data_IF_218970230412
#
_entry.id   IF_218970230412
#
_cell.length_a   1.000
_cell.length_b   1.000
_cell.length_c   1.000
_cell.angle_alpha   90.00
_cell.angle_beta   90.00
_cell.angle_gamma   90.00
#
_symmetry.space_group_name_H-M   'P 1'
#
loop_
_entity.id
_entity.type
_entity.pdbx_description
1 polymer ?
#
# COMPACT_ATOMS: atom_id res chain seq x y z
N UNK A 1 -29.04 -31.64 -2.06
CA UNK A 1 -27.32 -31.41 -1.80
C UNK A 1 -27.06 -30.10 -2.99
N UNK A 2 -26.24 -28.91 -1.96
CA UNK A 2 -26.09 -27.86 -2.09
C UNK A 2 -24.63 -27.88 -3.18
N UNK A 3 -24.60 -27.38 -4.68
CA UNK A 3 -23.31 -27.94 -5.19
C UNK A 3 -22.77 -27.41 -5.03
N UNK A 4 -21.45 -28.45 -4.90
CA UNK A 4 -19.79 -27.92 -4.80
C UNK A 4 -19.34 -26.56 -5.60
N UNK A 5 -20.35 -25.93 -6.54
CA UNK A 5 -19.86 -24.70 -7.18
C UNK A 5 -20.39 -23.61 -5.89
N UNK A 6 -21.47 -23.58 -5.02
CA UNK A 6 -21.81 -22.54 -4.58
C UNK A 6 -21.20 -22.32 -2.96
N UNK A 7 -20.74 -23.87 -2.70
CA UNK A 7 -19.37 -23.56 -1.65
C UNK A 7 -17.86 -22.62 -2.17
N UNK A 8 -17.49 -23.13 -3.02
CA UNK A 8 -16.64 -22.84 -3.82
C UNK A 8 -16.82 -21.03 -3.84
N UNK A 9 -17.97 -20.58 -4.23
CA UNK A 9 -17.80 -19.67 -4.87
C UNK A 9 -17.99 -18.95 -3.25
N UNK A 10 -18.79 -19.22 -2.25
CA UNK A 10 -18.95 -18.70 -0.74
C UNK A 10 -17.44 -18.84 -0.30
N UNK A 11 -16.50 -19.62 -0.43
CA UNK A 11 -15.26 -19.26 -0.25
C UNK A 11 -14.71 -18.35 -0.54
N UNK A 12 -14.58 -18.25 -1.80
CA UNK A 12 -14.05 -17.04 -2.71
C UNK A 12 -14.27 -15.71 -2.35
N UNK A 13 -15.35 -15.57 -1.97
CA UNK A 13 -16.13 -14.40 -1.33
C UNK A 13 -16.02 -14.09 0.07
N UNK A 14 -15.09 -14.83 0.75
CA UNK A 14 -14.79 -14.57 2.42
C UNK A 14 -13.45 -14.60 2.24
N UNK A 15 -13.23 -14.33 0.98
CA UNK A 15 -11.06 -13.62 1.25
C UNK A 15 -10.96 -12.86 1.72
N UNK A 16 -10.87 -12.25 2.68
CA UNK A 16 -10.42 -10.83 4.01
C UNK A 16 -9.91 -10.39 2.91
N UNK A 17 -9.59 -8.73 2.59
CA UNK A 17 -9.11 -7.81 2.17
C UNK A 17 -7.94 -7.90 2.36
N UNK A 18 -7.45 -8.17 3.88
CA UNK A 18 -6.43 -8.06 4.36
C UNK A 18 -5.64 -9.37 3.85
N UNK A 19 -6.42 -10.74 3.74
CA UNK A 19 -5.57 -12.18 3.17
C UNK A 19 -4.82 -11.99 1.58
N UNK A 20 -5.89 -11.09 0.57
CA UNK A 20 -5.71 -10.76 -0.25
C UNK A 20 -4.31 -9.54 -0.56
N UNK A 21 -4.46 -9.09 0.05
CA UNK A 21 -3.46 -7.85 0.35
C UNK A 21 -2.03 -8.45 0.88
N UNK A 22 -2.20 -9.51 1.78
CA UNK A 22 -1.09 -10.05 2.41
C UNK A 22 -0.33 -11.02 1.08
N UNK A 23 -1.11 -11.69 -0.22
CA UNK A 23 -0.82 -12.43 -1.15
C UNK A 23 -0.04 -11.59 -2.12
N UNK A 24 -0.51 -10.14 -2.45
CA UNK A 24 0.34 -9.00 -3.28
C UNK A 24 1.29 -8.94 -2.51
N UNK A 25 1.37 -8.67 -1.16
CA UNK A 25 2.76 -8.50 -0.61
C UNK A 25 4.12 -9.67 -0.50
N UNK A 26 3.62 -10.86 -0.47
CA UNK A 26 4.31 -11.59 -0.25
C UNK A 26 5.00 -11.59 -1.92
N UNK A 27 4.22 -11.13 -2.69
CA UNK A 27 4.74 -11.14 -4.07
C UNK A 27 6.04 -10.26 -4.63
N UNK A 28 5.50 -8.96 -4.00
CA UNK A 28 6.18 -7.91 -4.01
C UNK A 28 7.32 -7.60 -3.30
N UNK A 29 7.53 -8.81 -2.22
CA UNK A 29 8.39 -9.02 -1.26
C UNK A 29 9.08 -9.89 -1.82
N UNK A 30 8.92 -10.97 -2.19
CA UNK A 30 9.75 -11.67 -3.45
C UNK A 30 10.47 -10.93 -4.51
N UNK A 31 9.78 -10.02 -5.63
CA UNK A 31 10.40 -9.51 -6.51
C UNK A 31 11.42 -8.51 -5.97
N UNK A 32 11.24 -7.95 -4.63
CA UNK A 32 12.42 -6.96 -3.99
C UNK A 32 13.41 -7.60 -3.59
N UNK A 33 13.30 -8.44 -3.24
CA UNK A 33 14.22 -9.98 -2.89
C UNK A 33 15.38 -10.32 -3.82
N UNK A 34 15.05 -10.36 -4.64
CA UNK A 34 15.59 -10.56 -6.05
C UNK A 34 16.35 -9.06 -6.50
N UNK A 35 15.46 -8.35 -6.88
CA UNK A 35 16.12 -7.46 -6.86
C UNK A 35 16.94 -6.26 -6.16
N UNK A 36 16.66 -6.09 -4.95
CA UNK A 36 17.43 -5.30 -3.61
C UNK A 36 17.52 -5.86 -2.06
N UNK A 37 18.31 -7.21 -1.92
CA UNK A 37 17.86 -7.22 -0.29
C UNK A 37 18.42 -6.80 1.01
N UNK A 38 19.21 -5.20 0.26
CA UNK A 38 18.97 -4.15 1.23
C UNK A 38 17.74 -3.17 2.24
N UNK A 39 16.05 -3.34 1.27
CA UNK A 39 15.57 -3.10 1.63
C UNK A 39 14.30 -3.96 2.88
N UNK A 40 15.30 -5.43 2.35
CA UNK A 40 13.61 -6.25 3.21
C UNK A 40 14.68 -6.17 4.28
N UNK A 41 13.81 -5.96 5.83
CA UNK A 41 14.31 -5.90 6.93
C UNK A 41 12.93 -7.11 7.81
N UNK A 42 13.68 -7.75 8.91
CA UNK A 42 12.39 -8.16 9.73
C UNK A 42 10.92 -7.24 10.11
N UNK A 43 11.30 -5.85 10.03
CA UNK A 43 10.70 -4.74 10.05
C UNK A 43 9.18 -4.81 8.80
N UNK A 44 9.85 -5.08 7.65
CA UNK A 44 9.04 -5.28 6.67
C UNK A 44 7.99 -6.45 6.55
N UNK A 45 8.13 -7.48 7.20
CA UNK A 45 7.11 -8.73 7.55
C UNK A 45 6.50 -8.37 8.78
N UNK A 46 7.01 -7.61 9.65
CA UNK A 46 5.83 -7.10 11.22
C UNK A 46 4.86 -5.98 10.62
N UNK A 47 5.35 -4.95 9.70
CA UNK A 47 4.48 -4.02 9.01
C UNK A 47 3.34 -4.81 8.39
N UNK A 48 3.83 -5.63 7.41
CA UNK A 48 2.90 -6.38 6.34
C UNK A 48 1.61 -6.98 6.88
N UNK A 49 2.05 -7.95 8.35
CA UNK A 49 0.92 -8.47 9.18
C UNK A 49 0.40 -7.37 10.10
N UNK A 50 0.85 -6.76 10.55
CA UNK A 50 0.19 -5.06 11.07
C UNK A 50 -0.90 -4.57 10.27
N UNK A 51 -0.08 -4.62 9.45
CA UNK A 51 -0.86 -3.88 8.14
C UNK A 51 -2.28 -4.91 7.65
N UNK A 52 -1.99 -6.08 7.57
CA UNK A 52 -3.42 -6.60 6.96
C UNK A 52 -4.47 -6.92 8.02
N UNK A 53 -3.73 -6.98 8.97
CA UNK A 53 -5.03 -7.23 10.42
C UNK A 53 -5.33 -6.16 10.90
N UNK A 54 -4.84 -4.94 10.85
CA UNK A 54 -5.51 -3.48 10.38
C UNK A 54 -6.73 -3.18 8.99
N UNK A 55 -6.23 -3.87 8.30
CA UNK A 55 -7.07 -3.65 7.28
C UNK A 55 -8.10 -4.44 7.56
N UNK A 56 -7.91 -6.09 7.84
CA UNK A 56 -9.06 -6.66 7.68
C UNK A 56 -10.26 -5.86 9.57
N UNK A 57 -9.45 -5.46 10.51
CA UNK A 57 -10.67 -5.21 11.73
C UNK A 57 -11.25 -3.49 11.06
N UNK A 58 -10.70 -2.88 10.44
CA UNK A 58 -11.30 -1.86 9.62
C UNK A 58 -12.29 -1.80 8.38
N UNK A 59 -11.86 -2.99 7.53
CA UNK A 59 -12.89 -3.37 7.24
C UNK A 59 -14.48 -3.47 7.11
N UNK A 60 -14.73 -3.56 8.20
CA UNK A 60 -16.22 -3.74 9.19
C UNK A 60 -16.53 -2.50 9.75
N UNK A 61 -15.70 -1.34 9.80
CA UNK A 61 -16.22 -0.33 10.05
C UNK A 61 -16.57 0.32 9.16
N UNK A 62 -17.99 0.81 9.14
CA UNK A 62 -18.83 1.25 8.06
C UNK A 62 -19.01 2.81 8.44
N UNK A 63 -17.77 3.64 8.65
CA UNK A 63 -17.35 4.80 8.38
C UNK A 63 -18.01 5.63 7.04
N UNK A 64 -19.27 5.41 6.69
CA UNK A 64 -19.89 6.40 6.01
C UNK A 64 -20.96 7.37 6.11
N UNK A 65 -20.74 8.65 5.96
CA UNK A 65 -21.89 9.63 6.07
C UNK A 65 -22.70 9.79 4.34
N UNK A 66 -23.80 9.99 4.55
CA UNK A 66 -24.87 10.77 3.93
C UNK A 66 -24.24 12.00 2.90
N UNK A 67 -23.35 12.44 3.05
CA UNK A 67 -22.62 13.55 3.18
C UNK A 67 -21.37 13.47 2.18
N UNK A 68 -21.59 13.60 0.68
CA UNK A 68 -20.52 13.28 0.03
C UNK A 68 -19.17 14.08 -0.15
N UNK A 69 -19.28 15.29 0.46
CA UNK A 69 -18.40 16.02 1.25
C UNK A 69 -18.14 15.96 2.50
N UNK A 70 -18.41 15.07 3.18
CA UNK A 70 -17.97 13.99 4.62
C UNK A 70 -17.09 13.34 3.81
N UNK A 71 -17.45 12.17 3.09
CA UNK A 71 -16.60 11.03 2.72
C UNK A 71 -15.20 11.55 1.84
N UNK A 72 -15.36 12.82 1.58
CA UNK A 72 -14.72 13.38 0.68
C UNK A 72 -13.39 13.59 1.35
N UNK A 73 -13.45 14.12 2.26
CA UNK A 73 -12.68 14.44 3.69
C UNK A 73 -12.22 13.96 4.46
N UNK A 74 -13.23 12.66 4.17
CA UNK A 74 -12.13 11.09 5.60
C UNK A 74 -11.68 10.72 4.37
N UNK A 75 -11.69 10.51 3.28
CA UNK A 75 -11.02 9.52 2.38
C UNK A 75 -9.58 10.45 2.43
N UNK A 76 -9.68 12.00 2.20
CA UNK A 76 -8.13 12.56 2.24
C UNK A 76 -7.44 12.89 3.38
N UNK A 77 -7.97 13.14 4.67
CA UNK A 77 -7.07 12.46 6.17
C UNK A 77 -6.69 11.17 5.70
N UNK A 78 -7.43 10.32 5.64
CA UNK A 78 -6.91 8.68 5.86
C UNK A 78 -6.03 8.69 4.38
N UNK A 79 -5.78 9.23 3.15
CA UNK A 79 -4.59 9.19 2.49
C UNK A 79 -3.70 9.74 3.32
N UNK A 80 -3.84 11.27 3.33
CA UNK A 80 -2.52 11.50 4.12
C UNK A 80 -1.61 11.17 5.25
N UNK A 81 -2.40 10.66 6.43
CA UNK A 81 -2.22 9.82 7.28
C UNK A 81 -1.30 8.56 7.10
N UNK A 82 -1.86 7.94 5.84
CA UNK A 82 -1.32 7.04 4.93
C UNK A 82 0.20 7.35 4.66
N UNK A 83 0.27 8.02 3.84
CA UNK A 83 1.22 8.75 3.04
C UNK A 83 2.44 9.21 4.46
N UNK A 84 1.93 10.39 5.35
CA UNK A 84 2.89 10.44 6.22
C UNK A 84 3.64 9.51 7.34
N UNK A 85 2.71 8.18 7.56
CA UNK A 85 3.04 7.87 8.23
C UNK A 85 4.31 6.32 7.72
N UNK A 86 3.78 6.11 6.19
CA UNK A 86 4.83 5.66 5.67
C UNK A 86 5.97 6.24 5.29
N UNK A 87 5.94 7.83 5.20
CA UNK A 87 7.10 8.65 4.95
C UNK A 87 8.26 8.30 6.19
N UNK A 88 7.66 8.63 7.55
CA UNK A 88 7.87 8.77 8.67
C UNK A 88 8.43 6.92 9.53
N UNK A 89 8.00 6.11 8.55
CA UNK A 89 8.25 4.66 8.86
C UNK A 89 9.71 4.23 7.93
N UNK A 90 9.61 4.49 6.60
CA UNK A 90 10.56 4.47 5.47
C UNK A 90 11.73 5.46 6.48
N UNK A 91 11.80 6.00 6.72
CA UNK A 91 13.18 7.22 7.65
C UNK A 91 13.91 6.16 8.19
N UNK A 92 12.78 5.44 9.18
CA UNK A 92 13.33 4.73 10.43
C UNK A 92 14.73 4.09 10.44
N UNK A 93 14.34 3.58 9.09
CA UNK A 93 15.64 2.34 8.34
C UNK A 93 15.20 0.73 9.32
N UNK A 94 14.48 0.53 9.95
CA UNK A 94 13.99 -0.42 10.65
C UNK A 94 13.37 -1.82 9.38
N UNK A 95 13.09 -1.52 8.40
CA UNK A 95 12.90 -2.31 7.36
C UNK A 95 11.67 -1.15 6.41
N UNK A 96 11.35 -1.88 5.61
CA UNK A 96 10.00 -0.65 4.62
C UNK A 96 8.65 -1.86 4.27
N UNK A 97 7.52 -1.13 4.15
CA UNK A 97 6.38 -2.38 3.61
C UNK A 97 7.18 -2.61 2.17
N UNK A 98 6.51 -3.95 2.06
CA UNK A 98 6.46 -4.53 0.90
C UNK A 98 6.79 -4.17 -0.48
N UNK A 99 5.47 -2.38 -0.73
CA UNK A 99 5.56 -1.99 -1.76
C UNK A 99 6.92 -0.32 -1.80
N UNK A 100 6.95 -0.13 -0.41
CA UNK A 100 8.19 0.73 -0.23
C UNK A 100 9.29 0.11 -0.79
N UNK A 101 9.56 -0.99 -0.10
CA UNK A 101 10.82 -1.93 -0.64
C UNK A 101 11.00 -1.30 -1.83
N UNK A 102 10.21 -2.12 -2.98
CA UNK A 102 10.43 -2.61 -4.34
C UNK A 102 10.63 -0.97 -4.53
N UNK A 103 9.54 0.33 -4.53
CA UNK A 103 9.37 1.54 -4.77
C UNK A 103 11.22 2.58 -4.68
N UNK A 104 11.45 1.94 -3.22
CA UNK A 104 12.96 2.31 -2.93
C UNK A 104 13.81 2.02 -3.91
N UNK A 105 14.22 0.07 -3.94
CA UNK A 105 14.76 -0.38 -4.47
C UNK A 105 15.19 -0.11 -5.38
N UNK A 106 13.91 0.27 -6.70
CA UNK A 106 14.17 0.63 -7.88
C UNK A 106 14.44 2.09 -8.21
N UNK A 107 14.24 2.84 -6.59
CA UNK A 107 14.63 4.34 -7.22
C UNK A 107 15.83 4.26 -6.78
N UNK A 108 16.75 3.74 -5.67
CA UNK A 108 18.12 3.75 -5.56
C UNK A 108 18.92 3.15 -6.60
N UNK A 109 18.61 2.19 -6.84
CA UNK A 109 19.40 1.60 -8.30
C UNK A 109 19.84 1.94 -9.39
N UNK A 110 18.55 2.50 -9.26
CA UNK A 110 18.41 3.33 -10.93
C UNK A 110 18.68 4.97 -10.68
N UNK A 111 19.27 4.98 -9.70
CA UNK A 111 19.23 6.95 -9.68
C UNK A 111 17.90 7.82 -10.08
N UNK A 112 16.80 7.43 -9.97
CA UNK A 112 15.26 7.77 -9.80
C UNK A 112 14.83 8.11 -8.50
N UNK A 113 13.89 9.44 -9.04
CA UNK A 113 13.11 9.90 -7.90
C UNK A 113 12.15 8.93 -7.24
N UNK A 114 12.13 8.27 -6.31
CA UNK A 114 10.74 7.94 -5.31
C UNK A 114 9.73 8.46 -5.94
N UNK A 115 9.29 9.35 -6.04
CA UNK A 115 8.45 9.96 -6.43
C UNK A 115 7.61 9.33 -7.82
N UNK A 116 8.05 9.59 -8.66
CA UNK A 116 8.28 9.09 -10.23
C UNK A 116 8.25 7.41 -10.11
N UNK A 117 9.30 6.55 -9.61
CA UNK A 117 9.02 5.22 -9.91
C UNK A 117 7.59 4.73 -8.76
N UNK A 118 6.89 5.41 -8.18
CA UNK A 118 6.21 5.24 -7.37
C UNK A 118 4.46 5.67 -8.11
N UNK A 119 4.79 6.65 -8.84
CA UNK A 119 3.61 6.96 -9.75
C UNK A 119 3.49 5.90 -10.99
N UNK A 120 4.34 5.99 -11.24
CA UNK A 120 4.53 4.40 -12.64
C UNK A 120 4.64 2.91 -12.11
N UNK A 121 4.67 2.79 -10.60
CA UNK A 121 4.15 1.38 -10.21
C UNK A 121 2.70 1.64 -9.80
N UNK A 122 2.05 2.50 -8.78
CA UNK A 122 0.69 3.03 -9.14
C UNK A 122 -0.08 2.70 -10.41
N UNK A 123 0.48 3.20 -11.26
CA UNK A 123 -0.48 3.45 -12.85
C UNK A 123 -0.33 1.65 -13.32
N UNK A 124 1.13 1.11 -12.88
CA UNK A 124 1.06 -0.38 -13.25
C UNK A 124 -0.09 -1.11 -12.67
N UNK A 125 -0.18 -1.14 -11.29
CA UNK A 125 -0.80 -1.80 -10.52
C UNK A 125 -2.13 -1.52 -10.73
N UNK A 126 -3.05 -0.42 -10.97
CA UNK A 126 -4.00 0.32 -11.48
C UNK A 126 -4.54 -0.64 -12.76
N UNK A 127 -3.93 -0.37 -13.88
CA UNK A 127 -3.98 -1.34 -15.22
C UNK A 127 -3.85 -2.44 -14.69
N UNK A 128 -3.13 -2.98 -14.24
CA UNK A 128 -3.00 -4.76 -13.72
C UNK A 128 -4.37 -4.64 -12.99
N UNK A 129 -4.95 -4.50 -12.28
CA UNK A 129 -6.19 -4.57 -11.24
C UNK A 129 -7.47 -4.07 -12.18
N UNK A 130 -7.41 -2.98 -13.15
CA UNK A 130 -8.48 -3.11 -14.25
C UNK A 130 -8.80 -4.30 -15.75
N UNK A 131 -7.91 -4.66 -16.03
CA UNK A 131 -7.43 -5.85 -16.85
C UNK A 131 -8.22 -6.90 -16.05
N UNK A 132 -7.83 -7.36 -14.41
CA UNK A 132 -8.59 -8.12 -13.88
C UNK A 132 -10.30 -8.04 -13.32
N UNK A 133 -10.64 -6.92 -13.80
CA UNK A 133 -12.04 -6.83 -14.01
C UNK A 133 -12.14 -5.95 -12.37
N UNK A 134 -11.28 -5.57 -11.89
CA UNK A 134 -11.34 -4.36 -10.62
C UNK A 134 -11.82 -3.36 -11.06
N UNK A 135 -12.68 -2.40 -10.14
CA UNK A 135 -12.72 -1.37 -10.12
C UNK A 135 -12.50 -0.18 -9.49
N UNK A 136 -12.15 0.89 -10.54
CA UNK A 136 -11.28 1.87 -9.72
C UNK A 136 -12.00 2.99 -9.06
N UNK A 137 -12.37 4.09 -8.06
CA UNK A 137 -12.44 5.15 -7.94
C UNK A 137 -11.51 6.30 -7.63
N UNK A 138 -12.14 7.09 -7.99
CA UNK A 138 -11.34 8.83 -7.61
C UNK A 138 -10.57 8.95 -6.06
N UNK A 139 -10.87 8.20 -5.49
CA UNK A 139 -9.81 7.59 -4.18
C UNK A 139 -8.60 7.10 -4.68
N UNK A 140 -8.48 6.14 -5.69
CA UNK A 140 -7.14 5.97 -6.47
C UNK A 140 -6.76 7.03 -7.01
N UNK A 141 -7.08 7.74 -7.99
CA UNK A 141 -6.54 8.43 -8.67
C UNK A 141 -5.95 9.65 -7.48
N UNK A 142 -6.64 10.14 -6.31
CA UNK A 142 -6.35 10.56 -5.29
C UNK A 142 -4.57 10.36 -4.51
N UNK A 143 -4.85 8.99 -4.33
CA UNK A 143 -4.45 8.55 -3.80
C UNK A 143 -2.77 8.45 -4.52
N UNK A 144 -2.90 8.13 -5.96
CA UNK A 144 -1.77 8.08 -7.01
C UNK A 144 -0.99 9.47 -6.93
N UNK A 145 -1.31 10.83 -7.07
CA UNK A 145 -1.08 11.83 -7.06
C UNK A 145 -0.52 12.33 -5.89
N UNK A 146 -1.40 12.17 -4.70
CA UNK A 146 -0.59 12.64 -3.38
C UNK A 146 0.06 12.60 -2.40
N UNK A 147 0.37 10.74 -2.65
CA UNK A 147 0.75 9.71 -1.95
C UNK A 147 2.87 9.87 -2.17
N UNK A 148 2.98 9.71 -3.53
CA UNK A 148 4.53 9.90 -3.82
C UNK A 148 4.83 11.04 -2.80
N UNK A 149 4.25 12.18 -3.68
CA UNK A 149 5.41 13.98 -3.39
C UNK A 149 5.39 13.82 -1.72
N UNK A 150 4.41 13.11 -0.85
CA UNK A 150 3.99 13.13 0.64
C UNK A 150 5.35 12.60 1.46
N UNK A 151 5.09 11.15 1.10
CA UNK A 151 6.17 9.68 1.11
C UNK A 151 7.49 10.57 1.31
N UNK A 152 7.91 10.72 0.10
CA UNK A 152 9.10 11.39 -0.44
C UNK A 152 9.60 12.89 0.45
N UNK A 153 8.43 13.79 0.44
CA UNK A 153 8.92 14.80 1.62
C UNK A 153 8.89 14.20 2.89
N UNK A 154 8.22 13.74 3.92
CA UNK A 154 8.12 13.27 4.83
C UNK A 154 9.21 12.38 5.27
N UNK A 155 9.65 11.28 4.51
CA UNK A 155 10.79 10.56 4.87
C UNK A 155 11.88 11.40 4.42
N UNK A 156 11.96 12.58 3.69
CA UNK A 156 13.48 13.24 3.15
C UNK A 156 13.33 14.11 4.86
N UNK A 157 12.56 14.83 5.26
CA UNK A 157 12.25 15.63 6.67
C UNK A 157 12.91 15.05 7.85
N UNK A 158 11.83 13.32 8.16
CA UNK A 158 12.75 13.05 9.00
C UNK A 158 13.70 12.33 8.75
N UNK A 159 14.37 11.86 8.10
CA UNK A 159 15.93 11.59 7.85
C UNK A 159 16.81 12.47 8.14
N UNK A 160 16.51 13.41 8.16
CA UNK A 160 17.61 14.95 8.56
C UNK A 160 17.54 14.95 9.65
N UNK A 161 15.73 14.65 10.68
CA UNK A 161 15.49 14.75 12.07
C UNK A 161 16.59 13.77 12.93
N UNK A 162 15.90 12.81 12.15
CA UNK A 162 16.92 11.62 12.82
C UNK A 162 18.21 12.07 12.56
N UNK A 163 19.29 12.19 11.90
CA UNK A 163 20.62 12.45 12.04
C UNK A 163 21.21 13.28 12.99
N UNK A 164 20.42 13.89 13.27
CA UNK A 164 20.83 15.00 14.14
C UNK A 164 20.79 14.68 15.93
#
# INVERSE_FOLDING_TARGET
TPSNSSAASDVYKRQSIGMASLIVAIIMIVFSFFYDRSQIHIGTIIYQLVYSLCVDLFANAHVYSTHLWVNALIMLLGVMLFAVGTGVYAAASLGRGSYEALTFSLAEKNGWQVKAVRMILDIVMVLTGVLLGGKFGICTIVTIIISGPVIQFTASKTKKLLKK
#
